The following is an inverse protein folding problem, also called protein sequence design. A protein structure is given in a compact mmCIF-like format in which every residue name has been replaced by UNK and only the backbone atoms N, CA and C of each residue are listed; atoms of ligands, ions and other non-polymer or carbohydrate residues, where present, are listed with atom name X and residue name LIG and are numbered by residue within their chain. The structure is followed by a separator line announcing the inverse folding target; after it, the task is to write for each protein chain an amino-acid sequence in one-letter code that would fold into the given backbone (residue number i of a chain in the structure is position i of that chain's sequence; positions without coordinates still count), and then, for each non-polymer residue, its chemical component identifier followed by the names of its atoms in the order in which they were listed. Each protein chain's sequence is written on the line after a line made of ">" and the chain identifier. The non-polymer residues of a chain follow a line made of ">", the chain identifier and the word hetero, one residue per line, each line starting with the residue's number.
data_IF_520774318667
#
_entry.id   IF_520774318667
#
_cell.length_a   1.000
_cell.length_b   1.000
_cell.length_c   1.000
_cell.angle_alpha   90.00
_cell.angle_beta   90.00
_cell.angle_gamma   90.00
#
_symmetry.space_group_name_H-M   'P 1'
#
loop_
_entity.id
_entity.type
_entity.pdbx_description
1 polymer ?
#
# COMPACT_ATOMS: atom_id res chain seq x y z
N UNK A 1 -12.21 12.24 17.03
CA UNK A 1 -13.13 10.99 16.11
C UNK A 1 -11.84 10.30 14.88
N UNK A 2 -10.54 11.53 14.45
CA UNK A 2 -10.49 10.99 13.08
C UNK A 2 -8.82 10.60 13.54
N UNK A 3 -8.14 10.42 14.36
CA UNK A 3 -7.25 10.28 14.79
C UNK A 3 -7.69 8.14 14.85
N UNK A 4 -8.31 8.45 15.78
CA UNK A 4 -8.90 6.69 16.16
C UNK A 4 -9.19 5.92 14.12
N UNK A 5 -9.73 6.90 13.18
CA UNK A 5 -10.32 6.47 11.90
C UNK A 5 -8.82 5.97 11.26
N UNK A 6 -7.61 7.03 11.21
CA UNK A 6 -6.51 7.18 10.86
C UNK A 6 -5.33 6.07 11.23
N UNK A 7 -5.21 5.27 12.72
CA UNK A 7 -4.81 4.36 12.78
C UNK A 7 -5.29 3.11 12.65
N UNK A 8 -6.86 3.03 12.64
CA UNK A 8 -7.55 1.63 11.97
C UNK A 8 -6.96 1.51 10.60
N UNK A 9 -7.48 2.71 9.88
CA UNK A 9 -7.14 2.47 8.25
C UNK A 9 -5.90 2.09 7.99
N UNK A 10 -4.91 2.61 8.91
CA UNK A 10 -3.04 2.25 8.43
C UNK A 10 -3.43 0.93 8.97
N UNK A 11 -3.81 0.59 10.08
CA UNK A 11 -3.42 -0.24 11.18
C UNK A 11 -3.72 -1.73 10.10
N UNK A 12 -4.83 -1.66 9.24
CA UNK A 12 -5.65 -2.53 8.77
C UNK A 12 -5.07 -2.38 7.45
N UNK A 13 -4.05 -1.17 6.77
CA UNK A 13 -3.29 -1.36 5.43
C UNK A 13 -2.11 -1.51 5.39
N UNK A 14 -1.45 -1.79 6.38
CA UNK A 14 0.25 -2.14 6.31
C UNK A 14 -0.04 -3.69 6.02
N UNK A 15 -0.89 -4.75 6.66
CA UNK A 15 -0.62 -6.41 6.69
C UNK A 15 -1.35 -6.76 5.02
N UNK A 16 -1.56 -6.15 4.36
CA UNK A 16 -2.30 -6.61 3.13
C UNK A 16 -1.50 -6.95 1.79
N UNK A 17 -0.39 -6.13 1.72
CA UNK A 17 0.44 -7.00 1.09
C UNK A 17 1.07 -8.62 1.75
N UNK A 18 1.35 -8.62 3.21
CA UNK A 18 1.62 -9.73 3.12
C UNK A 18 0.79 -10.89 3.49
N UNK A 19 -0.90 -10.66 3.49
CA UNK A 19 -1.55 -11.00 3.04
C UNK A 19 -1.72 -12.18 1.47
N UNK A 20 -1.20 -11.30 0.63
CA UNK A 20 -1.56 -11.41 -0.44
C UNK A 20 -0.01 -12.59 -0.77
N UNK A 21 1.37 -11.96 -0.38
CA UNK A 21 2.21 -12.96 -0.69
C UNK A 21 1.94 -14.36 0.30
N UNK A 22 1.24 -14.46 1.02
CA UNK A 22 1.45 -15.42 2.11
C UNK A 22 0.29 -16.49 1.37
N UNK A 23 -0.99 -16.29 0.70
CA UNK A 23 -1.83 -16.61 -0.49
C UNK A 23 -1.01 -17.17 -1.14
N UNK A 24 -0.28 -16.43 -2.17
CA UNK A 24 0.46 -17.17 -3.08
C UNK A 24 1.16 -17.56 -2.78
N UNK A 25 2.08 -18.20 -1.79
CA UNK A 25 3.00 -18.95 -1.39
C UNK A 25 2.36 -20.12 -1.54
N UNK A 26 0.90 -20.16 -0.68
CA UNK A 26 0.48 -21.44 -0.38
C UNK A 26 -0.61 -21.89 -1.48
N UNK A 27 -0.77 -20.94 -2.28
CA UNK A 27 -1.28 -21.87 -4.00
C UNK A 27 -0.44 -22.38 -4.57
N UNK A 28 0.88 -22.05 -4.62
CA UNK A 28 1.94 -22.53 -5.29
C UNK A 28 2.61 -23.73 -4.93
N UNK A 29 2.39 -23.81 -3.29
CA UNK A 29 2.39 -25.01 -2.80
C UNK A 29 1.46 -26.20 -2.72
N UNK A 30 0.41 -25.75 -3.29
CA UNK A 30 -0.48 -26.78 -3.71
C UNK A 30 -0.79 -26.37 -5.02
N UNK A 31 -0.41 -26.25 -6.35
CA UNK A 31 -0.37 -26.32 -7.29
C UNK A 31 0.61 -25.23 -8.01
N UNK A 32 1.62 -26.16 -8.55
CA UNK A 32 2.90 -24.97 -9.13
C UNK A 32 2.15 -24.67 -10.53
N UNK A 33 0.91 -25.34 -11.16
CA UNK A 33 0.67 -25.09 -12.18
C UNK A 33 -0.43 -23.78 -11.93
N UNK A 34 -1.05 -23.86 -11.25
CA UNK A 34 -2.21 -22.47 -10.70
C UNK A 34 -1.42 -21.75 -10.28
N UNK A 35 0.41 -21.53 -9.58
CA UNK A 35 1.18 -20.51 -9.41
C UNK A 35 1.47 -20.35 -10.67
N UNK A 36 2.00 -20.68 -11.66
CA UNK A 36 2.80 -20.30 -12.96
C UNK A 36 1.46 -20.06 -13.14
N UNK A 37 0.41 -19.74 -13.77
CA UNK A 37 -0.86 -19.36 -14.19
C UNK A 37 -1.40 -18.01 -13.90
N UNK A 38 -1.07 -17.47 -12.28
CA UNK A 38 -1.32 -16.71 -11.63
C UNK A 38 -0.72 -15.46 -11.96
N UNK A 39 0.42 -15.92 -12.06
CA UNK A 39 2.34 -15.01 -12.37
C UNK A 39 2.39 -15.23 -13.98
N UNK A 40 1.71 -15.43 -14.90
CA UNK A 40 1.94 -15.83 -16.07
C UNK A 40 0.81 -15.36 -16.83
N UNK A 41 1.07 -14.96 -18.21
CA UNK A 41 -0.02 -14.51 -19.20
C UNK A 41 -1.01 -13.44 -19.01
N UNK A 42 -2.04 -13.42 -18.99
CA UNK A 42 -3.34 -12.37 -19.27
C UNK A 42 -3.47 -11.62 -17.26
N UNK A 43 -3.03 -12.74 -16.83
CA UNK A 43 -3.17 -12.67 -15.25
C UNK A 43 -2.20 -11.66 -14.88
N UNK A 44 -0.81 -11.61 -15.02
CA UNK A 44 0.52 -10.85 -15.18
C UNK A 44 0.27 -9.56 -14.92
N UNK A 45 -0.77 -9.20 -16.14
CA UNK A 45 -1.25 -7.86 -16.53
C UNK A 45 -1.72 -6.81 -15.25
N UNK A 46 -2.86 -8.40 -14.79
CA UNK A 46 -4.19 -7.87 -13.65
C UNK A 46 -2.93 -7.25 -12.44
N UNK A 47 -1.61 -8.20 -12.20
CA UNK A 47 -0.97 -7.77 -11.62
C UNK A 47 0.00 -6.17 -11.17
N UNK A 48 0.15 -5.89 -12.38
CA UNK A 48 0.74 -4.68 -12.92
C UNK A 48 -0.09 -3.22 -12.86
N UNK A 49 -1.40 -3.95 -13.02
CA UNK A 49 -2.42 -2.78 -12.65
C UNK A 49 -2.79 -2.66 -11.30
N UNK A 50 -2.64 -3.83 -10.48
CA UNK A 50 -3.08 -3.98 -9.03
C UNK A 50 -1.68 -2.90 -8.26
N UNK A 51 -0.47 -3.13 -8.81
CA UNK A 51 0.79 -1.84 -8.23
C UNK A 51 0.49 -1.01 -8.92
N UNK A 52 0.00 -0.48 -10.34
CA UNK A 52 -0.24 0.80 -9.64
C UNK A 52 -1.65 1.61 -8.59
N UNK A 53 -2.46 0.69 -8.74
CA UNK A 53 -3.84 1.01 -7.34
C UNK A 53 -2.76 0.80 -6.02
N UNK A 54 -2.13 -0.18 -5.74
CA UNK A 54 -1.36 -0.02 -4.46
C UNK A 54 -0.56 1.04 -3.92
N UNK A 55 0.11 1.59 -5.34
CA UNK A 55 0.77 2.48 -5.29
C UNK A 55 0.16 3.47 -4.85
N UNK A 56 -1.04 3.90 -6.12
CA UNK A 56 -1.72 5.05 -5.48
C UNK A 56 -2.38 5.40 -4.11
N UNK A 57 -2.84 3.97 -3.91
CA UNK A 57 -3.42 3.79 -1.99
C UNK A 57 -2.37 4.26 -1.01
N UNK A 58 -1.37 3.56 -1.54
CA UNK A 58 -0.23 4.21 -0.46
C UNK A 58 0.02 6.07 -0.41
N UNK A 59 0.23 6.91 -1.25
CA UNK A 59 0.72 7.53 -2.22
C UNK A 59 -0.70 8.59 -1.33
N UNK A 60 -1.49 8.20 -1.88
CA UNK A 60 -2.73 8.89 -1.40
C UNK A 60 -3.08 8.80 0.35
N UNK A 61 -2.80 7.74 0.75
CA UNK A 61 -2.99 7.64 2.80
C UNK A 61 -1.77 8.82 3.24
N UNK A 62 -0.43 8.22 2.64
CA UNK A 62 0.49 9.25 2.97
C UNK A 62 0.44 11.04 2.81
N UNK A 63 0.23 10.99 1.80
CA UNK A 63 -0.69 12.77 1.57
C UNK A 63 -1.63 13.44 2.21
N UNK A 64 -3.02 12.03 2.44
CA UNK A 64 -3.90 12.34 3.16
C UNK A 64 -3.08 12.62 4.98
N UNK A 65 -1.87 11.72 5.81
CA UNK A 65 -1.76 11.89 6.78
C UNK A 65 -1.30 13.09 7.13
N UNK A 66 -0.14 13.72 5.82
CA UNK A 66 0.66 14.75 5.74
C UNK A 66 0.31 16.29 5.40
N UNK A 67 -1.00 16.42 5.04
CA UNK A 67 -2.07 17.70 5.16
C UNK A 67 -3.17 17.29 6.71
N UNK A 68 -2.89 15.97 6.86
CA UNK A 68 -3.30 16.07 8.49
C UNK A 68 -2.69 16.84 9.47
N UNK A 69 -1.24 16.61 9.37
CA UNK A 69 -0.45 17.05 10.40
C UNK A 69 -0.44 18.47 10.78
N UNK A 70 -1.12 19.43 9.35
CA UNK A 70 -1.71 20.90 9.53
C UNK A 70 -2.75 21.23 11.15
N UNK A 71 -3.37 20.54 10.98
CA UNK A 71 -4.05 20.19 12.18
C UNK A 71 -3.57 20.74 13.57
N UNK A 72 -1.91 20.43 13.55
CA UNK A 72 -1.43 20.79 14.72
C UNK A 72 -0.17 21.83 14.57
N UNK A 73 -0.22 22.81 15.13
CA UNK A 73 0.85 23.45 14.82
C UNK A 73 2.40 23.31 15.58
N UNK A 74 2.34 21.98 16.33
CA UNK A 74 3.83 20.93 16.65
C UNK A 74 4.35 20.44 15.57
N UNK A 75 3.09 20.02 14.43
CA UNK A 75 3.64 19.18 13.10
C UNK A 75 5.47 19.79 12.73
N UNK A 76 5.11 21.64 12.50
CA UNK A 76 6.02 22.21 11.53
C UNK A 76 7.59 21.37 11.68
N UNK A 77 7.71 20.86 12.91
CA UNK A 77 9.47 19.93 12.91
C UNK A 77 9.46 18.59 12.20
N UNK A 78 8.47 17.94 12.10
CA UNK A 78 8.21 16.77 11.37
C UNK A 78 8.64 17.18 9.28
N UNK A 79 7.65 18.81 9.72
CA UNK A 79 7.98 18.98 7.50
C UNK A 79 8.85 18.79 6.88
N UNK A 80 10.52 18.65 7.36
CA UNK A 80 11.86 18.32 6.93
C UNK A 80 11.72 16.78 6.57
N UNK A 81 11.12 15.92 7.08
CA UNK A 81 11.34 14.63 7.20
C UNK A 81 10.42 14.26 5.52
N UNK A 82 9.29 14.62 5.28
CA UNK A 82 8.24 14.32 4.79
C UNK A 82 8.41 14.45 3.57
N UNK A 83 9.43 15.00 2.71
CA UNK A 83 10.57 14.89 1.49
C UNK A 83 11.23 13.68 1.71
N UNK A 84 11.53 13.00 2.45
CA UNK A 84 12.40 12.19 1.98
C UNK A 84 11.40 11.03 2.31
N UNK A 85 10.50 10.95 3.19
CA UNK A 85 9.82 9.84 3.47
C UNK A 85 9.03 9.81 1.86
N UNK A 86 8.75 10.51 1.07
CA UNK A 86 8.31 10.75 -0.53
C UNK A 86 8.67 10.10 -1.53
N UNK A 87 10.35 10.73 -1.23
CA UNK A 87 11.05 10.14 -2.24
C UNK A 87 11.26 8.74 -2.04
N UNK A 88 11.48 8.46 -1.36
CA UNK A 88 11.35 6.69 -0.40
C UNK A 88 10.31 6.05 -1.01
N UNK A 89 8.91 6.60 -0.52
CA UNK A 89 7.69 5.80 -1.40
C UNK A 89 7.87 6.24 -3.35
N UNK A 90 8.42 7.09 -3.83
CA UNK A 90 8.01 6.94 -5.18
C UNK A 90 8.93 6.26 -5.46
N UNK A 91 10.30 6.31 -5.11
CA UNK A 91 10.93 5.29 -5.49
C UNK A 91 10.83 3.91 -5.36
N UNK A 92 10.35 3.93 -4.40
CA UNK A 92 9.70 2.00 -3.95
C UNK A 92 8.30 2.09 -4.84
N UNK A 93 7.74 2.66 -5.18
CA UNK A 93 6.46 2.29 -6.46
C UNK A 93 7.47 2.71 -7.06
N UNK A 94 7.76 3.13 -8.13
CA UNK A 94 8.31 2.56 -9.06
C UNK A 94 9.01 1.46 -9.66
N UNK A 95 9.92 1.27 -8.62
CA UNK A 95 10.24 -0.20 -8.90
C UNK A 95 9.48 -1.22 -8.72
N UNK A 96 8.24 -1.54 -7.90
CA UNK A 96 7.41 -1.87 -7.74
C UNK A 96 6.55 -2.04 -9.32
N UNK A 97 6.14 -1.08 -9.67
CA UNK A 97 5.43 -1.00 -10.72
C UNK A 97 6.25 -1.59 -12.35
N UNK A 98 6.99 -1.31 -11.97
CA UNK A 98 8.19 -1.99 -13.47
C UNK A 98 7.98 -3.37 -13.52
N UNK A 99 7.23 -3.80 -15.00
CA UNK A 99 6.67 -5.07 -15.51
C UNK A 99 7.96 -5.62 -15.67
N UNK A 100 8.07 -7.41 -15.33
CA UNK A 100 9.26 -7.83 -15.77
C UNK A 100 9.10 -8.37 -17.30
N UNK A 101 7.66 -8.47 -17.68
CA UNK A 101 7.57 -9.08 -19.14
C UNK A 101 6.96 -7.81 -20.00
N UNK A 102 7.34 -7.26 -20.92
CA UNK A 102 6.47 -6.36 -21.90
C UNK A 102 5.74 -7.06 -22.54
N UNK A 103 4.93 -6.04 -23.18
CA UNK A 103 3.95 -6.47 -23.74
C UNK A 103 4.62 -6.14 -25.26
N UNK A 104 4.77 -6.77 -26.26
CA UNK A 104 6.54 -6.34 -27.28
C UNK A 104 5.54 -6.95 -28.68
N UNK A 105 5.40 -6.54 -29.65
CA UNK A 105 5.30 -6.63 -30.88
C UNK A 105 6.26 -7.47 -31.07
N UNK A 106 6.31 -8.45 -32.09
CA UNK A 106 6.98 -9.25 -32.93
C UNK A 106 8.19 -8.31 -33.22
N UNK A 107 8.35 -7.41 -34.15
CA UNK A 107 9.28 -6.42 -34.43
C UNK A 107 10.04 -6.20 -32.93
N UNK A 108 9.30 -5.67 -32.23
CA UNK A 108 9.94 -4.96 -31.08
C UNK A 108 10.80 -6.30 -30.21
N UNK A 109 10.41 -7.99 -30.07
CA UNK A 109 10.81 -8.74 -29.69
C UNK A 109 12.30 -8.75 -30.05
N UNK A 110 12.39 -8.80 -31.93
CA UNK A 110 13.30 -9.02 -32.30
C UNK A 110 14.61 -7.93 -31.94
N UNK A 111 13.76 -6.57 -31.66
CA UNK A 111 14.86 -5.80 -31.68
C UNK A 111 15.54 -5.63 -30.55
N UNK A 112 14.63 -6.03 -29.15
CA UNK A 112 15.42 -6.61 -27.75
C UNK A 112 16.28 -7.42 -27.72
N UNK A 113 16.04 -8.25 -28.62
CA UNK A 113 17.15 -9.54 -28.58
C UNK A 113 16.06 -10.66 -27.07
N UNK A 114 15.23 -10.25 -27.13
CA UNK A 114 14.26 -11.05 -25.70
C UNK A 114 12.89 -10.58 -25.17
N UNK A 115 12.38 -11.15 -24.85
CA UNK A 115 10.86 -10.51 -23.84
C UNK A 115 11.15 -9.66 -22.79
N UNK A 116 12.52 -9.03 -21.92
CA UNK A 116 12.90 -8.54 -21.35
C UNK A 116 14.01 -7.67 -21.65
N UNK A 117 13.60 -6.09 -20.81
CA UNK A 117 14.57 -5.60 -20.85
C UNK A 117 16.02 -5.21 -19.94
N UNK A 118 16.86 -5.22 -20.59
CA UNK A 118 17.95 -5.71 -20.21
C UNK A 118 18.48 -4.52 -18.52
N UNK A 119 18.21 -3.87 -18.81
CA UNK A 119 17.99 -2.77 -17.41
C UNK A 119 16.69 -2.99 -16.27
N UNK A 120 15.59 -2.79 -17.19
CA UNK A 120 14.25 -2.66 -16.47
C UNK A 120 14.07 -4.39 -15.40
N UNK A 121 14.32 -4.98 -16.88
CA UNK A 121 13.75 -6.37 -16.26
C UNK A 121 13.93 -6.75 -14.84
N UNK A 122 15.46 -6.58 -14.11
CA UNK A 122 16.37 -6.23 -13.45
C UNK A 122 15.53 -6.35 -12.21
N UNK A 123 14.43 -4.68 -12.09
CA UNK A 123 13.86 -4.21 -11.17
C UNK A 123 12.04 -5.26 -10.93
N UNK A 124 11.99 -5.50 -12.41
CA UNK A 124 10.44 -6.68 -12.41
C UNK A 124 10.78 -7.82 -11.95
N UNK A 125 11.56 -8.33 -11.18
CA UNK A 125 11.57 -9.66 -10.44
C UNK A 125 11.32 -9.31 -8.96
N UNK A 126 10.87 -10.76 -8.57
CA UNK A 126 9.94 -10.82 -7.32
C UNK A 126 10.86 -10.63 -5.82
N UNK A 127 12.29 -10.71 -5.97
CA UNK A 127 12.84 -9.62 -4.87
C UNK A 127 13.24 -8.00 -4.96
N UNK A 128 12.94 -7.51 -6.03
CA UNK A 128 13.21 -5.88 -6.47
C UNK A 128 11.54 -5.41 -5.92
N UNK A 129 10.57 -5.74 -6.19
CA UNK A 129 9.29 -6.19 -6.17
C UNK A 129 8.94 -5.89 -4.14
N UNK A 130 9.15 -7.13 -3.42
CA UNK A 130 8.84 -7.36 -2.18
C UNK A 130 9.78 -6.13 -1.35
N UNK A 131 11.43 -6.01 -1.90
CA UNK A 131 12.34 -4.99 -0.97
C UNK A 131 11.43 -3.70 -1.03
N UNK A 132 11.30 -3.01 -2.80
CA UNK A 132 10.33 -2.05 -2.86
C UNK A 132 9.07 -2.14 -1.64
N UNK A 133 8.21 -2.84 -1.34
CA UNK A 133 7.24 -2.96 -0.49
C UNK A 133 7.63 -2.67 0.76
N UNK A 134 8.70 -3.51 1.20
CA UNK A 134 8.67 -3.31 2.88
C UNK A 134 9.16 -1.73 2.93
N UNK A 135 10.12 -1.21 2.21
CA UNK A 135 10.44 0.20 2.44
C UNK A 135 9.22 1.27 2.46
N UNK A 136 8.21 0.78 1.45
CA UNK A 136 7.17 1.74 1.02
C UNK A 136 6.07 1.47 2.73
N UNK A 137 6.13 0.40 2.94
CA UNK A 137 5.75 0.27 4.27
C UNK A 137 5.96 0.80 5.36
N UNK A 138 7.80 0.62 5.34
CA UNK A 138 8.00 1.73 6.31
C UNK A 138 7.80 2.58 6.54
N UNK A 139 7.95 3.62 5.38
CA UNK A 139 7.89 4.86 5.00
C UNK A 139 6.27 5.36 5.13
N UNK A 140 5.62 4.40 5.23
CA UNK A 140 4.08 4.96 5.38
C UNK A 140 3.96 4.76 6.76
N UNK A 141 4.48 3.65 7.89
CA UNK A 141 4.66 3.16 8.98
C UNK A 141 5.22 5.09 9.90
N UNK A 142 6.17 5.22 9.08
CA UNK A 142 6.64 6.38 9.59
C UNK A 142 6.38 7.43 9.50
N UNK A 143 5.53 7.63 8.55
CA UNK A 143 4.76 8.89 8.18
C UNK A 143 3.18 8.83 9.17
N UNK A 144 2.51 7.92 9.38
CA UNK A 144 1.33 7.27 10.43
C UNK A 144 2.34 7.76 12.33
N UNK A 145 3.64 7.55 12.43
CA UNK A 145 4.55 7.45 13.93
C UNK A 145 5.25 9.04 13.73
N UNK A 146 4.67 9.82 12.75
CA UNK A 146 4.92 11.56 12.76
C UNK A 146 3.78 12.04 13.01
N UNK A 147 3.08 11.60 12.26
CA UNK A 147 1.56 12.26 12.32
C UNK A 147 1.15 11.75 13.53
N UNK A 148 1.33 10.73 14.20
CA UNK A 148 0.75 10.75 15.71
C UNK A 148 1.67 11.39 16.65
N UNK A 149 3.11 11.61 16.43
CA UNK A 149 3.55 12.58 17.08
C UNK A 149 3.00 13.91 17.08
N UNK A 150 3.02 14.57 15.94
CA UNK A 150 2.66 15.89 15.79
C UNK A 150 2.08 16.45 16.70
N UNK A 151 0.91 16.55 17.43
CA UNK A 151 0.33 17.28 18.88
C UNK A 151 1.23 17.05 19.84
N UNK A 152 2.20 16.34 20.37
CA UNK A 152 2.32 15.40 21.51
C UNK A 152 3.74 15.68 22.01
N UNK A 153 3.59 16.62 22.80
CA UNK A 153 5.16 16.51 23.98
C UNK A 153 5.40 15.57 24.55
N UNK A 154 6.79 15.01 24.25
CA UNK A 154 7.56 13.88 25.20
C UNK A 154 7.69 14.55 26.48
N UNK A 155 7.56 13.72 27.24
CA UNK A 155 7.26 14.67 28.90
C UNK A 155 8.37 13.50 29.79
N UNK A 156 9.34 12.34 29.34
CA UNK A 156 9.86 11.65 29.63
C UNK A 156 11.58 11.73 29.81
N UNK A 157 12.48 11.53 30.57
CA UNK A 157 13.72 12.08 30.50
C UNK A 157 14.92 11.34 29.47
N UNK A 158 14.66 10.01 28.64
CA UNK A 158 15.30 9.40 27.85
C UNK A 158 14.28 9.90 26.44
N UNK A 159 13.89 10.98 26.26
CA UNK A 159 13.24 10.98 24.86
C UNK A 159 14.16 11.10 23.54
N UNK A 160 15.76 11.67 24.21
CA UNK A 160 16.81 11.57 23.32
C UNK A 160 17.16 10.26 22.81
N UNK A 161 17.20 9.40 23.85
CA UNK A 161 18.11 7.58 24.00
C UNK A 161 16.38 6.77 22.93
N UNK A 162 15.42 7.34 23.48
CA UNK A 162 14.23 6.45 22.67
C UNK A 162 14.01 6.57 20.93
N UNK A 163 14.71 8.28 20.86
CA UNK A 163 14.82 8.31 19.22
C UNK A 163 15.62 7.93 18.85
N UNK A 164 16.93 7.67 19.24
CA UNK A 164 18.29 7.31 18.47
C UNK A 164 18.06 5.91 18.61
N UNK A 165 17.35 5.24 19.74
CA UNK A 165 17.30 4.07 18.99
C UNK A 165 16.10 3.31 18.16
N UNK A 166 15.44 4.29 17.90
CA UNK A 166 13.99 4.46 16.83
C UNK A 166 14.68 4.22 15.37
N UNK A 167 15.77 5.49 15.31
CA UNK A 167 16.47 5.87 14.37
C UNK A 167 17.26 4.58 13.40
N UNK A 168 18.06 3.97 14.57
CA UNK A 168 18.77 2.90 15.02
C UNK A 168 17.97 1.60 14.18
N UNK A 169 17.28 1.53 15.06
CA UNK A 169 15.94 0.69 13.99
C UNK A 169 15.68 0.48 13.30
N UNK A 170 15.10 1.76 12.46
CA UNK A 170 14.46 1.91 11.34
C UNK A 170 16.40 1.68 10.20
N UNK A 171 16.81 2.11 10.58
CA UNK A 171 18.18 2.42 9.66
C UNK A 171 19.10 0.52 9.53
N UNK A 172 18.92 -0.27 10.71
CA UNK A 172 19.49 -1.26 10.83
C UNK A 172 18.73 -2.45 9.51
N UNK A 173 16.97 -2.58 10.28
CA UNK A 173 16.13 -2.43 9.19
C UNK A 173 16.04 -2.89 7.62
N UNK A 174 16.58 -1.24 7.52
CA UNK A 174 16.59 -0.76 6.14
C UNK A 174 17.70 -1.58 5.52
N UNK A 175 19.06 -1.71 5.93
CA UNK A 175 19.91 -2.57 5.95
C UNK A 175 19.85 -3.95 5.79
N UNK A 176 19.27 -4.40 6.74
CA UNK A 176 18.51 -6.00 6.80
C UNK A 176 18.21 -6.46 5.52
N UNK A 177 17.16 -5.52 5.31
CA UNK A 177 16.39 -5.32 3.82
C UNK A 177 16.66 -5.23 2.83
N UNK A 178 17.78 -4.42 2.76
CA UNK A 178 18.34 -4.32 1.06
C UNK A 178 19.07 -5.36 1.24
N UNK A 179 20.14 -5.90 1.95
CA UNK A 179 20.87 -6.85 2.33
C UNK A 179 19.77 -8.17 1.49
N UNK A 180 18.94 -8.79 2.21
CA UNK A 180 17.83 -9.58 2.03
C UNK A 180 17.62 -9.56 0.65
N UNK A 181 17.30 -8.29 -0.12
CA UNK A 181 16.59 -7.88 -1.21
C UNK A 181 17.69 -7.98 -2.66
N UNK A 182 19.17 -7.81 -1.97
CA UNK A 182 19.70 -7.19 -3.37
C UNK A 182 21.00 -9.00 -3.30
N UNK A 183 21.48 -9.34 -2.14
CA UNK A 183 22.55 -10.10 -1.93
C UNK A 183 21.47 -11.46 -2.56
N UNK A 184 20.33 -11.80 -1.71
CA UNK A 184 19.47 -13.14 -1.62
C UNK A 184 18.59 -12.87 -2.39
N UNK A 185 18.26 -11.79 -3.49
CA UNK A 185 17.52 -11.66 -4.61
C UNK A 185 18.75 -11.86 -5.72
N UNK A 186 19.39 -10.96 -6.04
CA UNK A 186 20.36 -11.38 -7.42
C UNK A 186 21.31 -12.61 -7.16
N UNK A 187 21.92 -12.74 -6.19
CA UNK A 187 23.29 -13.60 -6.38
C UNK A 187 23.04 -15.06 -5.69
N UNK A 188 22.03 -15.13 -5.44
CA UNK A 188 21.92 -16.75 -4.62
C UNK A 188 20.86 -17.55 -5.98
N UNK A 189 20.53 -18.95 -5.63
CA UNK A 189 20.00 -20.09 -6.20
C UNK A 189 17.85 -19.34 -5.21
N UNK A 190 17.29 -19.53 -6.51
CA UNK A 190 15.81 -19.40 -6.70
C UNK A 190 15.18 -19.61 -5.16
N UNK A 191 15.36 -20.67 -4.65
CA UNK A 191 15.12 -21.26 -3.28
C UNK A 191 15.01 -19.71 -2.66
N UNK A 192 16.43 -19.86 -2.46
CA UNK A 192 16.88 -18.61 -1.46
C UNK A 192 16.29 -16.85 -1.72
N UNK A 193 15.95 -16.80 -3.12
CA UNK A 193 15.57 -16.02 -3.62
C UNK A 193 13.59 -15.90 -2.96
N UNK A 194 13.13 -16.87 -2.85
CA UNK A 194 11.76 -16.90 -2.37
C UNK A 194 11.90 -17.05 -1.24
N UNK A 195 12.24 -17.89 -0.01
CA UNK A 195 12.79 -17.75 0.98
C UNK A 195 13.08 -16.20 1.72
N UNK A 196 14.07 -15.68 1.44
CA UNK A 196 14.40 -14.38 1.88
C UNK A 196 12.87 -13.16 1.75
N UNK A 197 11.73 -13.76 0.93
CA UNK A 197 10.87 -12.56 1.48
C UNK A 197 10.32 -12.67 2.82
N UNK A 198 10.31 -14.00 3.70
CA UNK A 198 10.00 -14.05 5.07
C UNK A 198 10.66 -13.11 6.27
N UNK A 199 12.01 -13.39 6.23
CA UNK A 199 12.67 -12.73 6.90
C UNK A 199 12.60 -10.50 6.48
N UNK A 200 12.52 -10.48 5.31
CA UNK A 200 11.96 -8.73 5.06
C UNK A 200 10.52 -8.56 5.46
N UNK A 201 9.68 -9.46 5.22
CA UNK A 201 8.62 -9.17 6.05
C UNK A 201 8.84 -8.89 7.48
N UNK A 202 9.16 -10.06 8.62
CA UNK A 202 9.33 -10.38 9.82
C UNK A 202 10.26 -8.97 10.18
N UNK A 203 11.37 -8.31 9.55
CA UNK A 203 12.10 -7.18 10.01
C UNK A 203 11.23 -6.32 9.55
N UNK A 204 10.45 -5.44 8.99
CA UNK A 204 9.07 -4.79 8.83
C UNK A 204 8.30 -4.65 9.66
N UNK A 205 7.42 -6.13 10.20
CA UNK A 205 6.97 -5.88 11.49
C UNK A 205 7.64 -6.02 12.56
N UNK A 206 8.79 -6.38 12.87
CA UNK A 206 9.87 -6.28 14.28
C UNK A 206 9.82 -4.86 14.27
N UNK A 207 10.26 -3.83 13.12
CA UNK A 207 10.27 -2.51 13.31
C UNK A 207 8.99 -1.99 13.37
N UNK A 208 7.86 -2.47 13.28
CA UNK A 208 6.76 -1.70 13.47
C UNK A 208 6.54 -1.85 14.86
N UNK A 209 6.36 -2.93 15.32
CA UNK A 209 6.33 -3.50 16.87
C UNK A 209 7.02 -3.10 17.55
N UNK A 210 7.94 -3.08 17.54
CA UNK A 210 9.05 -2.23 18.51
C UNK A 210 9.11 -0.63 18.33
N UNK A 211 8.91 -0.14 17.22
CA UNK A 211 8.60 1.52 17.41
C UNK A 211 7.35 1.63 17.98
N UNK A 212 6.01 0.97 18.05
CA UNK A 212 5.35 1.13 18.61
C UNK A 212 5.08 1.21 20.12
N UNK A 213 6.04 0.01 20.42
CA UNK A 213 6.30 -0.34 22.07
C UNK A 213 6.82 1.01 22.24
N UNK A 214 8.31 1.10 21.73
CA UNK A 214 8.90 2.46 22.41
C UNK A 214 8.24 3.60 22.23
N UNK A 215 7.25 4.21 21.26
CA UNK A 215 6.75 5.32 21.37
C UNK A 215 5.65 5.39 22.38
N UNK A 216 4.69 4.02 22.81
CA UNK A 216 3.67 4.06 23.81
C UNK A 216 4.00 4.47 25.08
N UNK A 217 5.30 3.80 25.65
CA UNK A 217 6.37 4.55 26.41
C UNK A 217 7.09 5.76 26.27
N UNK A 218 7.78 6.07 25.57
CA UNK A 218 7.90 7.46 25.10
C UNK A 218 6.70 8.55 25.56
N UNK A 219 5.95 8.44 25.09
CA UNK A 219 4.70 9.48 25.34
C UNK A 219 3.29 8.93 25.68
N UNK A 220 3.71 7.97 26.77
CA UNK A 220 3.15 8.05 28.03
C UNK A 220 2.99 9.65 29.22
N UNK A 221 1.73 10.11 29.40
CA UNK A 221 2.26 11.18 29.65
C UNK A 221 2.28 12.73 29.35
N UNK A 222 2.39 12.39 27.84
CA UNK A 222 2.70 13.35 26.55
C UNK A 222 1.96 14.44 26.95
N UNK A 223 1.96 15.93 26.86
CA UNK A 223 1.88 17.15 26.67
C UNK A 223 1.10 17.31 25.64
N UNK A 224 0.01 17.86 25.38
CA UNK A 224 -0.69 18.19 23.67
C UNK A 224 0.36 19.90 23.83
N UNK A 225 0.60 20.35 22.52
CA UNK A 225 1.83 21.13 22.38
C UNK A 225 0.62 22.60 21.95
N UNK A 226 -1.07 22.39 21.31
CA UNK A 226 -1.47 23.05 20.76
C UNK A 226 -2.79 22.79 20.76
N UNK A 227 -3.95 22.92 21.38
CA UNK A 227 -5.29 22.89 20.86
C UNK A 227 -5.45 22.39 19.38
N UNK A 228 -5.71 20.85 18.93
CA UNK A 228 -5.94 20.82 17.97
C UNK A 228 -7.28 21.92 17.11
N UNK A 229 -6.34 21.90 16.22
CA UNK A 229 -7.59 22.86 15.22
C UNK A 229 -8.27 21.92 14.15
N UNK A 230 -9.96 21.16 14.50
CA UNK A 230 -10.42 20.06 13.54
C UNK A 230 -10.96 21.18 12.69
N UNK A 231 -10.70 20.72 11.81
CA UNK A 231 -11.70 21.60 10.17
C UNK A 231 -10.28 22.17 9.63
N UNK A 232 -9.17 22.15 9.84
CA UNK A 232 -7.78 23.01 9.56
C UNK A 232 -7.66 21.63 8.07
N UNK A 233 -8.24 21.29 7.66
CA UNK A 233 -7.48 20.39 6.05
C UNK A 233 -7.68 21.21 4.90
N UNK A 234 -6.46 21.21 4.13
CA UNK A 234 -6.48 21.12 2.63
C UNK A 234 -7.56 20.50 1.79
N UNK A 235 -8.20 21.74 0.81
CA UNK A 235 -9.16 20.70 -0.21
C UNK A 235 -8.53 19.53 -0.77
N UNK A 236 -6.95 19.64 -0.94
CA UNK A 236 -6.26 18.65 -1.61
C UNK A 236 -6.31 17.34 -1.22
N UNK A 237 -6.54 17.41 0.55
CA UNK A 237 -6.57 16.12 1.10
C UNK A 237 -8.13 15.54 1.11
N UNK A 238 -8.80 16.46 0.73
CA UNK A 238 -9.85 15.35 0.62
C UNK A 238 -10.23 15.05 -0.97
N UNK A 239 -9.57 14.98 -1.82
CA UNK A 239 -9.23 14.32 -3.14
C UNK A 239 -8.19 13.22 -3.22
N UNK A 240 -7.85 13.18 -1.92
CA UNK A 240 -6.84 12.03 -1.34
C UNK A 240 -7.58 11.06 -1.22
N UNK A 241 -8.69 11.35 -0.13
CA UNK A 241 -9.70 10.40 0.11
C UNK A 241 -10.30 9.96 -0.67
N UNK A 242 -10.64 10.53 -1.45
CA UNK A 242 -11.76 10.29 -2.52
C UNK A 242 -10.96 8.76 -3.43
N UNK A 243 -9.63 9.39 -3.94
CA UNK A 243 -9.07 8.61 -4.67
C UNK A 243 -8.55 7.40 -4.16
N UNK A 244 -8.48 7.35 -2.66
CA UNK A 244 -8.11 6.27 -2.10
C UNK A 244 -9.33 5.56 -1.28
N UNK A 245 -10.31 6.30 -1.54
CA UNK A 245 -11.34 4.74 -1.68
C UNK A 245 -11.72 4.29 -3.39
N UNK A 246 -11.57 5.04 -3.96
CA UNK A 246 -11.68 4.86 -5.54
C UNK A 246 -10.61 3.66 -5.33
N UNK A 247 -9.66 3.20 -5.29
CA UNK A 247 -8.54 2.78 -5.44
C UNK A 247 -8.75 1.67 -5.05
N UNK A 248 -9.27 1.86 -3.64
CA UNK A 248 -9.69 0.18 -2.93
C UNK A 248 -10.87 -0.13 -3.36
N UNK A 249 -11.63 0.33 -4.01
CA UNK A 249 -13.03 -0.61 -4.53
C UNK A 249 -12.27 -1.07 -5.33
N UNK A 250 -11.95 -0.99 -6.39
CA UNK A 250 -11.14 -0.78 -8.00
C UNK A 250 -10.29 -2.20 -7.48
N UNK A 251 -9.15 -1.85 -6.56
CA UNK A 251 -8.68 -3.01 -6.16
C UNK A 251 -9.37 -4.49 -5.69
N UNK A 252 -10.13 -4.14 -4.73
CA UNK A 252 -10.97 -4.98 -4.33
C UNK A 252 -11.94 -5.84 -5.76
N UNK A 253 -12.29 -5.36 -6.53
CA UNK A 253 -12.95 -5.82 -7.76
C UNK A 253 -11.86 -6.62 -8.57
N UNK A 254 -10.52 -6.11 -9.24
CA UNK A 254 -9.75 -7.16 -9.56
C UNK A 254 -9.09 -8.00 -8.92
N UNK A 255 -8.68 -7.87 -7.53
CA UNK A 255 -8.34 -9.19 -6.84
C UNK A 255 -9.53 -10.02 -6.80
N UNK A 256 -10.78 -10.14 -6.61
CA UNK A 256 -11.91 -10.58 -6.38
C UNK A 256 -11.92 -11.67 -7.67
N UNK A 257 -11.94 -10.86 -8.68
CA UNK A 257 -11.68 -11.59 -10.23
C UNK A 257 -10.80 -12.32 -10.03
N UNK A 258 -9.40 -12.21 -9.78
CA UNK A 258 -7.85 -12.82 -10.04
C UNK A 258 -8.56 -14.22 -9.29
N UNK A 259 -8.81 -14.00 -7.72
CA UNK A 259 -9.24 -15.17 -7.42
C UNK A 259 -10.78 -15.75 -7.98
N UNK A 260 -11.01 -15.51 -8.56
CA UNK A 260 -11.99 -16.49 -8.96
C UNK A 260 -11.82 -17.27 -10.48
N UNK A 261 -11.09 -16.45 -11.32
CA UNK A 261 -10.37 -16.51 -12.79
C UNK A 261 -9.04 -17.76 -12.64
N UNK A 262 -8.72 -17.65 -11.37
CA UNK A 262 -7.33 -19.01 -11.04
C UNK A 262 -8.00 -20.17 -11.10
N UNK A 263 -9.35 -20.51 -11.45
CA UNK A 263 -10.06 -21.44 -10.63
C UNK A 263 -10.00 -22.15 -12.19
N UNK A 264 -10.19 -21.32 -13.24
CA UNK A 264 -10.65 -21.84 -14.74
C UNK A 264 -12.09 -21.96 -14.90
N UNK A 265 -11.72 -23.54 -15.42
CA UNK A 265 -13.25 -24.45 -15.53
C UNK A 265 -13.29 -25.47 -14.64
N UNK A 266 -13.04 -24.90 -12.90
CA UNK A 266 -12.97 -25.62 -11.82
C UNK A 266 -14.34 -24.97 -10.56
N UNK A 267 -15.20 -25.94 -10.50
CA UNK A 267 -15.70 -25.06 -9.17
C UNK A 267 -15.13 -25.84 -8.40
N UNK A 268 -14.22 -26.73 -7.80
CA UNK A 268 -13.07 -27.82 -7.03
C UNK A 268 -11.89 -27.95 -7.66
N UNK A 269 -10.97 -26.52 -7.93
CA UNK A 269 -9.60 -27.17 -8.32
C UNK A 269 -9.42 -28.99 -8.48
N UNK A 270 -9.14 -29.48 -9.61
CA UNK A 270 -8.97 -30.43 -10.20
C UNK A 270 -10.20 -31.70 -9.73
N UNK A 271 -10.94 -31.41 -8.87
CA UNK A 271 -12.52 -32.38 -8.40
C UNK A 271 -13.14 -32.57 -9.33
N UNK A 272 -14.27 -30.74 -9.75
CA UNK A 272 -15.37 -30.53 -10.32
C UNK A 272 -15.12 -29.55 -11.29
N UNK A 273 -15.47 -30.52 -12.54
CA UNK A 273 -14.80 -29.53 -13.41
C UNK A 273 -16.39 -29.35 -13.82
N UNK A 274 -16.24 -27.79 -14.51
CA UNK A 274 -17.51 -27.14 -14.89
C UNK A 274 -17.20 -27.11 -16.77
N UNK A 275 -18.16 -27.93 -17.36
CA UNK A 275 -18.63 -28.16 -18.77
C UNK A 275 -19.47 -27.46 -19.34
N UNK A 276 -20.11 -26.59 -18.75
CA UNK A 276 -20.97 -25.88 -19.55
C UNK A 276 -20.29 -24.68 -19.98
N UNK A 277 -21.17 -24.39 -21.52
CA UNK A 277 -20.98 -23.71 -22.75
C UNK A 277 -20.20 -22.18 -22.16
N UNK A 278 -20.48 -21.87 -20.86
CA UNK A 278 -20.62 -20.20 -20.40
C UNK A 278 -19.29 -20.69 -19.33
N UNK A 279 -18.66 -21.37 -19.32
CA UNK A 279 -18.01 -21.87 -18.48
C UNK A 279 -16.14 -20.87 -19.58
N UNK A 280 -16.19 -19.95 -19.10
CA UNK A 280 -15.06 -19.19 -19.40
C UNK A 280 -14.27 -18.32 -18.76
N UNK A 281 -12.84 -18.12 -18.71
CA UNK A 281 -12.37 -17.15 -18.29
C UNK A 281 -12.02 -15.72 -18.92
N UNK A 282 -12.48 -14.42 -18.76
CA UNK A 282 -12.72 -13.69 -19.37
C UNK A 282 -11.09 -12.81 -19.60
N UNK A 283 -11.51 -12.16 -20.68
CA UNK A 283 -10.14 -11.09 -21.12
C UNK A 283 -9.57 -10.35 -19.87
N UNK A 284 -8.82 -9.62 -20.06
CA UNK A 284 -8.46 -8.47 -19.04
C UNK A 284 -9.22 -7.43 -19.30
N UNK A 285 -9.60 -7.06 -20.62
CA UNK A 285 -10.10 -5.88 -20.68
C UNK A 285 -11.71 -5.94 -20.86
N UNK A 286 -12.40 -7.67 -21.10
CA UNK A 286 -13.73 -7.31 -20.40
C UNK A 286 -13.37 -7.09 -18.91
N UNK A 287 -12.81 -8.24 -17.87
CA UNK A 287 -12.62 -8.01 -16.68
C UNK A 287 -12.80 -6.86 -16.26
N UNK A 288 -12.03 -5.96 -16.56
CA UNK A 288 -11.33 -4.69 -16.51
C UNK A 288 -12.57 -3.64 -16.19
N UNK A 289 -13.38 -3.65 -17.56
CA UNK A 289 -14.33 -3.11 -17.92
C UNK A 289 -15.58 -2.86 -17.10
N UNK A 290 -15.77 -4.31 -16.65
CA UNK A 290 -16.96 -5.06 -15.34
C UNK A 290 -16.74 -4.28 -14.25
N UNK A 291 -15.59 -4.72 -14.08
CA UNK A 291 -15.40 -4.26 -12.44
C UNK A 291 -15.29 -2.71 -12.31
N UNK A 292 -14.72 -1.68 -13.14
CA UNK A 292 -15.41 -0.44 -13.68
C UNK A 292 -16.46 -0.14 -13.15
N UNK A 293 -16.99 -0.73 -13.90
CA UNK A 293 -18.99 -0.44 -14.02
C UNK A 293 -19.53 -0.56 -12.39
N UNK A 294 -19.13 -1.69 -11.98
CA UNK A 294 -19.00 -2.40 -10.78
C UNK A 294 -18.26 -1.00 -9.76
N UNK A 295 -17.66 -0.95 -9.72
CA UNK A 295 -16.86 0.20 -8.73
C UNK A 295 -17.85 1.75 -9.18
N UNK A 296 -17.98 2.13 -10.12
CA UNK A 296 -18.81 3.13 -10.05
C UNK A 296 -20.26 3.46 -10.04
N UNK A 297 -21.05 1.93 -9.87
CA UNK A 297 -22.25 1.66 -9.68
C UNK A 297 -22.48 1.77 -7.90
N UNK A 298 -21.08 1.16 -7.31
CA UNK A 298 -21.22 1.53 -6.07
C UNK A 298 -20.65 3.03 -5.22
N UNK A 299 -19.46 3.65 -6.26
CA UNK A 299 -19.32 4.73 -5.97
C UNK A 299 -20.84 6.13 -5.88
N UNK A 300 -21.45 5.78 -7.14
CA UNK A 300 -22.94 6.53 -7.44
C UNK A 300 -23.40 6.10 -5.71
N UNK A 301 -23.90 4.85 -6.05
CA UNK A 301 -24.91 4.09 -4.34
C UNK A 301 -23.95 5.26 -3.53
N UNK A 302 -22.78 4.55 -2.76
CA UNK A 302 -22.52 5.72 -2.00
C UNK A 302 -22.17 7.21 -1.53
N UNK A 303 -22.43 7.74 -2.64
CA UNK A 303 -22.36 9.25 -2.97
C UNK A 303 -24.15 9.96 -2.67
N UNK A 304 -24.99 9.09 -3.26
CA UNK A 304 -26.48 9.31 -3.19
C UNK A 304 -26.78 9.11 -1.35
N UNK A 305 -26.67 8.05 -1.01
CA UNK A 305 -26.40 7.91 0.42
C UNK A 305 -26.14 8.67 1.51
N UNK A 306 -24.67 9.14 1.03
CA UNK A 306 -24.53 10.48 1.78
C UNK A 306 -25.19 11.83 1.61
N UNK A 307 -25.66 11.81 0.47
CA UNK A 307 -26.38 12.90 -0.24
C UNK A 307 -27.83 12.91 0.25
N UNK A 308 -28.34 11.51 0.64
CA UNK A 308 -29.51 11.61 1.06
C UNK A 308 -29.88 12.07 2.76
N UNK A 309 -28.49 11.84 3.23
CA UNK A 309 -28.30 12.17 4.61
C UNK A 309 -27.88 13.87 4.59
N UNK A 310 -27.59 14.61 3.74
CA UNK A 310 -27.37 15.92 3.92
C UNK A 310 -28.71 16.42 4.24
N UNK A 311 -30.04 15.62 3.24
CA UNK A 311 -31.54 16.26 3.37
C UNK A 311 -32.10 16.44 4.29
N UNK A 312 -31.94 14.88 5.50
CA UNK A 312 -32.35 14.65 6.54
C UNK A 312 -31.31 15.37 7.92
N UNK A 313 -30.68 15.84 7.39
CA UNK A 313 -29.67 16.37 8.66
C UNK A 313 -29.73 18.32 9.10
N UNK A 314 -30.39 17.96 10.04
CA UNK A 314 -30.66 19.76 10.59
C UNK A 314 -29.54 20.28 10.52
N UNK A 315 -28.96 21.25 9.75
CA UNK A 315 -27.61 21.54 9.35
C UNK A 315 -27.05 22.54 10.51
N UNK A 316 -26.71 22.34 11.69
CA UNK A 316 -25.97 23.44 12.49
C UNK A 316 -24.78 24.26 11.91
N UNK A 317 -24.55 24.68 11.56
CA UNK A 317 -23.72 25.83 10.88
C UNK A 317 -22.61 25.79 12.31
N UNK A 318 -21.60 25.67 12.48
CA UNK A 318 -21.22 25.58 13.68
C UNK A 318 -20.24 27.25 13.13
N UNK A 319 -20.84 28.70 13.84
CA UNK A 319 -20.65 29.89 13.30
C UNK A 319 -19.43 30.28 14.07
N UNK A 320 -18.02 30.85 13.32
CA UNK A 320 -17.29 31.42 13.91
C UNK A 320 -15.57 30.76 13.71
N UNK A 321 -15.56 29.45 12.60
CA UNK A 321 -14.01 28.90 12.95
C UNK A 321 -13.19 29.82 11.84
N UNK A 322 -13.40 30.50 10.88
CA UNK A 322 -12.67 31.48 10.52
C UNK A 322 -13.01 32.54 9.85
N UNK A 323 -12.14 33.57 9.87
CA UNK A 323 -11.49 34.31 9.17
C UNK A 323 -10.32 34.44 8.27
N UNK A 324 -10.51 33.95 6.98
CA UNK A 324 -9.34 34.03 5.78
C UNK A 324 -8.19 35.38 6.23
N UNK A 325 -6.95 35.01 6.96
CA UNK A 325 -6.00 35.99 6.77
C UNK A 325 -5.63 36.50 5.35
N UNK A 326 -6.21 37.90 5.06
CA UNK A 326 -5.45 38.14 3.42
C UNK A 326 -4.52 38.32 3.58
#
# INVERSE_FOLDING_TARGET
>A
MGYNANFIAIAALLPLPFAGYYLTAEMYAYSQQMGITLMGGVFAWIFIIQAVLIGALFLSANYYLWCGMGRSEGAKRYYPAIKYIAIVLVASFLVWFTPHTLVLTNAELKSLGGPYHQYLGVLGIMPAKNTAVNFLLLGTFLSFMLYRRANKVATVSWVKAGNAAQIALFVAGAINIMILGLYYGYFTNTVYKVAASIPQVLTTLVIIIASVVIDSFMYKGAKEVAPLRWGRMSNRSQYALFLLAVSFTWLMGLMGYVRSAIRQHWHVSNVFRDNSPDAFTPDLGYAANIVSIGTLIFMTMVIFVFWLSTIGGKHVVAKGYWKEQA
#
